data_IF_131370139216
#
_entry.id   IF_131370139216
#
_cell.length_a   1.000
_cell.length_b   1.000
_cell.length_c   1.000
_cell.angle_alpha   90.00
_cell.angle_beta   90.00
_cell.angle_gamma   90.00
#
_symmetry.space_group_name_H-M   'P 1'
#
loop_
_entity.id
_entity.type
_entity.pdbx_description
1 polymer ?
#
# COMPACT_ATOMS: atom_id res chain seq x y z
N UNK A 1 6.38 9.66 4.14
CA UNK A 1 5.78 10.84 3.80
C UNK A 1 6.21 11.76 4.89
N UNK A 2 6.40 13.60 4.96
CA UNK A 2 7.28 14.22 6.19
C UNK A 2 5.73 14.83 6.65
N UNK A 3 5.80 14.96 7.58
CA UNK A 3 4.65 15.40 8.60
C UNK A 3 5.51 16.93 8.83
N UNK A 4 4.71 17.95 8.83
CA UNK A 4 5.08 19.15 8.84
C UNK A 4 4.11 19.80 10.66
N UNK A 5 3.20 19.86 10.04
CA UNK A 5 2.19 20.55 11.26
C UNK A 5 0.53 20.12 11.37
N UNK A 6 0.34 19.85 12.61
CA UNK A 6 -1.37 19.79 12.40
C UNK A 6 -2.47 20.97 13.31
N UNK A 7 -3.56 20.89 12.71
CA UNK A 7 -4.43 21.79 13.86
C UNK A 7 -6.09 22.14 13.35
N UNK A 8 -6.89 22.04 14.33
CA UNK A 8 -8.36 22.17 14.07
C UNK A 8 -8.58 23.63 13.41
N UNK A 9 -9.01 24.13 12.53
CA UNK A 9 -10.36 24.46 11.73
C UNK A 9 -11.62 24.20 11.35
N UNK A 10 -12.89 25.01 11.89
CA UNK A 10 -13.80 24.48 11.34
C UNK A 10 -13.92 22.95 12.24
N UNK A 11 -14.19 22.68 12.94
CA UNK A 11 -14.56 21.39 13.78
C UNK A 11 -13.95 20.38 12.75
N UNK A 12 -12.45 20.47 11.98
CA UNK A 12 -11.63 19.60 11.02
C UNK A 12 -10.71 19.55 11.54
N UNK A 13 -10.35 18.70 11.64
CA UNK A 13 -8.44 17.88 11.99
C UNK A 13 -7.98 18.25 10.33
N UNK A 14 -6.83 19.60 10.55
CA UNK A 14 -6.16 19.29 9.54
C UNK A 14 -5.02 18.99 9.73
N UNK A 15 -3.63 17.96 8.63
CA UNK A 15 -2.52 17.32 8.77
C UNK A 15 -2.12 18.09 7.59
N UNK A 16 -1.21 18.72 7.93
CA UNK A 16 -0.01 19.22 6.58
C UNK A 16 1.45 18.49 6.88
N UNK A 17 1.22 18.46 5.30
CA UNK A 17 2.61 17.00 4.96
C UNK A 17 2.82 17.67 3.99
N UNK A 18 4.21 16.89 3.36
CA UNK A 18 5.38 17.25 2.44
C UNK A 18 4.00 17.05 1.13
N UNK A 19 3.98 17.77 0.00
CA UNK A 19 3.32 17.59 -1.23
C UNK A 19 4.37 17.01 -2.48
N UNK A 20 4.23 15.61 -2.76
CA UNK A 20 5.10 15.42 -3.55
C UNK A 20 4.03 15.26 -5.03
N UNK A 21 4.71 15.98 -5.51
CA UNK A 21 4.26 16.68 -7.49
C UNK A 21 4.02 16.00 -8.03
N UNK A 22 4.89 14.24 -8.21
CA UNK A 22 4.47 13.22 -9.21
C UNK A 22 3.34 12.49 -8.88
N UNK A 23 2.61 13.11 -7.83
CA UNK A 23 1.25 11.95 -7.38
C UNK A 23 2.04 10.68 -7.00
N UNK A 24 0.68 10.02 -7.33
CA UNK A 24 0.80 8.11 -6.72
C UNK A 24 0.99 7.59 -7.82
N UNK A 25 1.52 6.32 -7.11
CA UNK A 25 2.05 5.25 -8.62
C UNK A 25 0.45 5.42 -8.56
N UNK A 26 -0.43 5.07 -8.11
CA UNK A 26 -1.65 4.55 -8.98
C UNK A 26 -1.82 5.35 -10.55
N UNK A 27 -1.68 6.68 -10.02
CA UNK A 27 -1.82 7.72 -11.53
C UNK A 27 -0.98 7.95 -12.41
N UNK A 28 0.31 7.78 -12.32
CA UNK A 28 1.74 6.81 -13.11
C UNK A 28 1.12 5.91 -14.19
N UNK A 29 0.75 4.55 -13.12
CA UNK A 29 0.36 2.94 -13.82
C UNK A 29 -0.76 4.09 -15.00
N UNK A 30 -1.91 4.27 -14.15
CA UNK A 30 -3.29 4.80 -14.94
C UNK A 30 -2.40 6.01 -16.58
N UNK A 31 -1.29 6.55 -16.59
CA UNK A 31 -1.13 7.25 -17.30
C UNK A 31 -0.01 6.36 -18.40
N UNK A 32 0.56 5.82 -17.95
CA UNK A 32 1.75 4.94 -18.38
C UNK A 32 0.46 3.36 -19.15
N UNK A 33 -0.64 3.54 -18.99
CA UNK A 33 -1.30 2.08 -19.59
C UNK A 33 -1.18 1.35 -20.71
N UNK A 34 -0.74 2.21 -21.73
CA UNK A 34 -0.58 2.04 -23.38
C UNK A 34 1.50 1.86 -23.80
N UNK A 35 2.15 2.72 -22.26
CA UNK A 35 3.49 1.84 -22.64
C UNK A 35 4.29 1.65 -21.64
N UNK A 36 4.60 -0.06 -21.14
CA UNK A 36 4.85 -0.91 -20.14
C UNK A 36 5.93 0.30 -19.62
N UNK A 37 5.72 0.21 -18.36
CA UNK A 37 7.47 0.96 -17.39
C UNK A 37 8.38 0.05 -17.75
N UNK A 38 9.57 0.77 -18.06
CA UNK A 38 10.81 0.21 -18.04
C UNK A 38 11.26 -0.23 -17.26
N UNK A 39 11.65 -1.54 -17.09
CA UNK A 39 12.18 -2.23 -15.98
C UNK A 39 13.43 -1.65 -14.52
N UNK A 40 14.09 -1.39 -15.17
CA UNK A 40 14.62 -0.08 -14.57
C UNK A 40 13.82 0.64 -13.43
N UNK A 41 12.54 1.36 -13.96
CA UNK A 41 11.63 2.38 -14.00
C UNK A 41 11.48 1.63 -12.42
N UNK A 42 10.92 0.07 -12.53
CA UNK A 42 10.24 -0.60 -11.76
C UNK A 42 10.66 -0.98 -10.76
N UNK A 43 12.20 -1.27 -10.97
CA UNK A 43 13.33 -1.42 -9.92
C UNK A 43 13.78 -0.68 -8.96
N UNK A 44 13.43 0.88 -9.62
CA UNK A 44 14.13 1.87 -8.77
C UNK A 44 13.03 2.64 -7.86
N UNK A 45 12.09 2.10 -8.32
CA UNK A 45 10.53 2.55 -7.68
C UNK A 45 10.37 1.47 -5.97
N UNK A 46 10.27 0.15 -6.82
CA UNK A 46 10.27 -0.81 -5.59
C UNK A 46 11.35 -1.38 -4.59
N UNK A 47 12.54 -0.78 -5.47
CA UNK A 47 13.90 -0.86 -4.46
C UNK A 47 13.47 0.02 -2.69
N UNK A 48 13.34 1.51 -3.35
CA UNK A 48 13.11 2.55 -2.57
C UNK A 48 11.71 1.79 -1.65
N UNK A 49 10.55 1.21 -2.33
CA UNK A 49 9.23 1.11 -1.72
C UNK A 49 10.48 -0.22 -0.40
N UNK A 50 10.95 -1.27 -0.67
CA UNK A 50 11.21 -1.90 -0.04
C UNK A 50 12.08 -1.39 1.62
N UNK A 51 13.18 -0.50 1.02
CA UNK A 51 13.81 0.23 2.11
C UNK A 51 13.04 1.47 2.85
N UNK A 52 11.84 2.09 2.38
CA UNK A 52 10.88 2.52 3.15
C UNK A 52 10.24 1.60 4.03
N UNK A 53 9.91 0.54 3.99
CA UNK A 53 8.74 -0.83 4.48
C UNK A 53 9.84 -1.17 5.57
N UNK A 54 11.01 -1.45 5.52
CA UNK A 54 11.75 -2.15 6.18
C UNK A 54 12.20 -1.54 7.18
N UNK A 55 12.36 0.18 7.03
CA UNK A 55 12.64 0.70 8.02
C UNK A 55 11.54 0.79 8.73
N UNK A 56 10.53 1.38 8.67
CA UNK A 56 9.33 0.94 9.66
C UNK A 56 8.96 -0.15 10.06
N UNK A 57 9.26 -1.17 9.29
CA UNK A 57 9.36 -2.54 10.29
C UNK A 57 10.77 -3.09 11.01
N UNK A 58 11.70 -1.98 11.13
CA UNK A 58 12.75 -2.19 12.32
C UNK A 58 12.09 -1.37 13.48
N UNK A 59 11.52 -0.40 12.89
CA UNK A 59 10.32 0.30 14.49
C UNK A 59 9.09 -0.03 15.03
N UNK A 60 9.42 -1.46 14.46
CA UNK A 60 7.96 -2.12 15.01
C UNK A 60 7.10 -1.56 14.37
N UNK A 61 6.85 -0.65 13.40
CA UNK A 61 5.42 0.16 12.98
C UNK A 61 4.87 -1.05 11.59
N UNK A 62 3.73 -1.59 11.36
CA UNK A 62 3.05 -2.13 10.15
C UNK A 62 2.63 -1.10 9.23
N UNK A 63 2.65 -1.00 8.17
CA UNK A 63 1.87 -0.06 7.80
C UNK A 63 0.37 -0.37 7.61
N UNK A 64 0.01 -1.21 7.39
CA UNK A 64 -1.56 -2.04 6.85
C UNK A 64 -2.57 -1.15 5.90
N UNK A 65 -2.00 -0.51 4.70
CA UNK A 65 -2.47 -0.28 3.79
C UNK A 65 -1.56 -0.13 2.51
N UNK A 66 -0.40 -0.94 2.22
CA UNK A 66 0.49 -1.08 1.13
C UNK A 66 -0.58 -1.34 -0.34
N UNK A 67 -0.33 0.10 -1.22
CA UNK A 67 -1.04 0.00 -2.46
C UNK A 67 -0.46 1.27 -3.61
N UNK A 68 -1.07 1.14 -4.62
CA UNK A 68 -0.26 2.07 -5.47
C UNK A 68 -0.93 3.29 -5.23
N UNK A 69 -1.95 4.01 -4.41
CA UNK A 69 -2.64 4.65 -3.64
C UNK A 69 -1.65 5.73 -3.02
N UNK A 70 -0.98 4.78 -2.44
CA UNK A 70 -0.34 4.99 -0.77
C UNK A 70 0.82 5.22 -1.40
N UNK A 71 1.56 5.13 -2.59
CA UNK A 71 2.59 5.25 -2.69
C UNK A 71 3.06 6.31 -3.59
N UNK A 72 3.68 7.46 -3.30
CA UNK A 72 3.88 8.89 -3.81
C UNK A 72 5.18 9.04 -4.19
N UNK A 73 5.16 10.15 -5.01
CA UNK A 73 6.45 10.25 -5.80
C UNK A 73 6.52 11.65 -6.09
N UNK A 74 7.89 11.91 -5.87
CA UNK A 74 8.58 13.18 -5.85
C UNK A 74 8.93 13.69 -7.30
N UNK A 75 9.11 15.42 -7.31
CA UNK A 75 9.52 15.39 -8.83
C UNK A 75 10.94 14.92 -9.14
N UNK A 76 11.51 14.36 -8.33
CA UNK A 76 12.92 14.16 -8.45
C UNK A 76 12.94 12.38 -8.59
N UNK A 77 11.64 11.75 -8.79
CA UNK A 77 11.39 10.10 -8.82
C UNK A 77 11.65 9.66 -7.56
N UNK A 78 12.00 10.04 -6.12
CA UNK A 78 12.33 9.75 -4.67
C UNK A 78 10.57 9.16 -4.30
N UNK A 79 10.39 8.22 -3.83
CA UNK A 79 9.47 7.19 -3.49
C UNK A 79 9.19 7.75 -2.10
N UNK A 80 7.95 7.94 -2.03
CA UNK A 80 7.26 8.09 -0.43
C UNK A 80 6.02 7.23 -0.26
N UNK A 81 6.79 6.59 1.07
CA UNK A 81 5.51 5.81 1.68
C UNK A 81 4.61 7.06 2.36
N UNK A 82 3.34 6.69 2.25
CA UNK A 82 2.34 7.38 2.91
C UNK A 82 1.03 6.85 3.40
N UNK A 83 0.04 7.61 4.12
CA UNK A 83 -1.33 7.25 4.51
C UNK A 83 -1.21 6.43 5.67
N UNK A 84 -0.23 6.69 6.60
CA UNK A 84 0.11 6.00 7.71
C UNK A 84 -1.52 5.75 8.96
N UNK A 85 -2.57 6.31 8.00
CA UNK A 85 -3.35 6.63 9.07
C UNK A 85 -4.11 5.30 9.66
N UNK A 86 -4.07 3.73 8.99
CA UNK A 86 -4.03 2.59 10.05
C UNK A 86 -3.25 1.86 10.45
N UNK A 87 -2.17 2.50 10.45
CA UNK A 87 -0.72 1.98 10.64
C UNK A 87 -0.87 1.73 12.27
N UNK A 88 -0.09 0.69 12.54
CA UNK A 88 -0.65 -0.01 13.72
C UNK A 88 1.22 -0.61 14.70
N UNK A 89 1.50 0.42 16.08
CA UNK A 89 2.86 0.39 16.62
C UNK A 89 2.61 -1.69 17.05
N UNK A 90 3.10 -2.20 16.81
CA UNK A 90 3.38 -3.91 17.38
C UNK A 90 3.35 -3.77 19.07
N UNK A 91 2.68 -3.32 19.75
CA UNK A 91 2.15 -3.65 21.21
C UNK A 91 1.32 -5.26 21.68
N UNK A 92 1.89 -5.34 22.55
CA UNK A 92 0.81 -6.97 22.94
C UNK A 92 -0.62 -6.46 22.93
N UNK A 93 -1.75 -7.02 21.98
CA UNK A 93 -2.93 -7.11 22.04
C UNK A 93 -3.59 -6.46 21.19
N UNK A 94 -3.45 -7.02 19.74
CA UNK A 94 -4.29 -6.10 18.67
C UNK A 94 -5.32 -6.96 18.70
N UNK A 95 -6.28 -5.79 18.78
CA UNK A 95 -8.10 -6.14 18.15
C UNK A 95 -8.06 -5.86 16.92
N UNK A 96 -9.02 -6.82 16.17
CA UNK A 96 -9.30 -6.97 14.96
C UNK A 96 -10.52 -5.82 14.75
N UNK A 97 -10.40 -4.50 14.62
CA UNK A 97 -11.16 -4.12 13.91
C UNK A 97 -11.00 -3.54 12.05
N UNK A 98 -11.38 -4.05 11.65
CA UNK A 98 -11.37 -3.68 9.95
C UNK A 98 -12.90 -3.33 9.62
N UNK A 99 -12.97 -1.71 9.29
CA UNK A 99 -13.59 -1.29 8.42
C UNK A 99 -12.93 -1.45 7.35
N UNK A 100 -13.54 -3.01 6.14
CA UNK A 100 -13.42 -2.87 4.55
C UNK A 100 -14.03 -1.86 3.73
N UNK A 101 -14.00 -0.72 3.39
CA UNK A 101 -14.59 -0.04 2.46
C UNK A 101 -13.09 -0.25 1.57
N UNK A 102 -14.51 -0.47 -0.01
CA UNK A 102 -13.47 -0.78 -1.32
C UNK A 102 -13.15 -2.46 -1.21
N UNK A 103 -12.78 -2.30 -2.71
CA UNK A 103 -12.67 -3.99 -3.11
C UNK A 103 -11.07 -4.26 -3.01
N UNK A 104 -10.68 -4.92 -1.82
CA UNK A 104 -9.07 -5.46 -1.48
C UNK A 104 -8.63 -6.31 -2.09
N UNK A 105 -7.86 -6.05 -3.25
CA UNK A 105 -6.93 -5.88 -3.79
C UNK A 105 -5.64 -6.68 -3.54
N UNK A 106 -5.01 -6.16 -2.23
CA UNK A 106 -3.71 -6.06 -1.61
C UNK A 106 -3.88 -7.16 -0.60
N UNK A 107 -4.98 -7.88 0.12
CA UNK A 107 -5.58 -8.32 1.37
C UNK A 107 -4.67 -9.39 1.21
N UNK A 108 -4.36 -9.87 2.29
CA UNK A 108 -3.11 -11.13 2.66
C UNK A 108 -4.19 -12.49 2.79
N UNK A 109 -3.31 -13.33 2.62
CA UNK A 109 -4.73 -14.96 2.78
C UNK A 109 -4.46 -14.68 4.73
N UNK A 110 -3.93 -14.41 5.33
CA UNK A 110 -4.18 -14.85 6.92
C UNK A 110 -5.11 -13.76 7.20
N UNK A 111 -5.41 -12.44 6.18
CA UNK A 111 -6.58 -11.20 6.45
C UNK A 111 -7.67 -11.90 6.20
N UNK A 112 -7.68 -12.93 5.02
CA UNK A 112 -9.02 -13.50 4.38
C UNK A 112 -9.44 -14.47 5.20
N UNK A 113 -8.38 -15.13 6.26
CA UNK A 113 -8.70 -15.99 7.55
C UNK A 113 -8.88 -15.58 8.43
N UNK A 114 -8.68 -14.05 8.63
CA UNK A 114 -9.60 -13.28 10.08
C UNK A 114 -8.08 -13.79 11.23
N UNK A 115 -7.10 -13.90 10.73
CA UNK A 115 -5.98 -14.05 11.51
C UNK A 115 -5.12 -12.70 11.48
N UNK A 116 -4.29 -12.64 12.51
CA UNK A 116 -3.43 -11.20 13.12
C UNK A 116 -2.58 -11.25 11.93
N UNK A 117 -2.76 -9.98 11.58
CA UNK A 117 -2.06 -9.02 10.50
C UNK A 117 -0.54 -9.12 11.64
N UNK A 118 0.51 -9.01 10.86
CA UNK A 118 1.83 -8.98 10.57
C UNK A 118 3.35 -8.49 9.60
N UNK A 119 4.17 -8.33 9.25
CA UNK A 119 4.81 -8.06 8.59
C UNK A 119 4.62 -8.63 7.27
N UNK A 120 4.55 -9.69 7.22
CA UNK A 120 4.36 -10.47 5.78
C UNK A 120 3.26 -10.37 5.61
N UNK A 121 2.32 -9.39 6.12
CA UNK A 121 1.22 -9.23 5.41
C UNK A 121 1.37 -8.00 4.59
N UNK A 122 2.06 -7.28 5.09
CA UNK A 122 2.43 -5.67 4.05
C UNK A 122 3.43 -6.57 3.02
N UNK A 123 4.10 -7.29 3.06
CA UNK A 123 4.90 -7.89 2.30
C UNK A 123 4.12 -8.67 1.48
N UNK A 124 3.25 -9.53 1.56
CA UNK A 124 2.36 -9.84 0.60
C UNK A 124 1.76 -8.62 -0.54
N UNK A 125 1.41 -7.29 0.35
CA UNK A 125 0.52 -6.76 -0.21
C UNK A 125 1.66 -5.56 -1.55
N UNK A 126 2.94 -5.31 -1.04
CA UNK A 126 4.09 -5.30 -1.88
C UNK A 126 4.14 -6.01 -3.13
N UNK A 127 4.10 -7.43 -2.62
CA UNK A 127 4.20 -8.72 -3.99
C UNK A 127 3.37 -8.58 -5.29
N UNK A 128 2.25 -7.98 -4.82
CA UNK A 128 0.38 -7.57 -5.24
C UNK A 128 0.56 -5.94 -6.05
N UNK A 129 1.51 -5.00 -5.44
CA UNK A 129 2.03 -4.37 -5.64
C UNK A 129 2.96 -4.21 -7.16
N UNK A 130 4.25 -4.66 -7.03
CA UNK A 130 5.11 -5.20 -7.90
C UNK A 130 4.20 -5.63 -9.12
N UNK A 131 3.46 -6.88 -9.18
CA UNK A 131 2.75 -6.97 -9.96
C UNK A 131 2.07 -6.63 -10.88
N UNK A 132 1.55 -5.01 -10.27
CA UNK A 132 0.44 -4.24 -10.94
C UNK A 132 1.68 -3.18 -11.59
N UNK A 133 2.79 -3.07 -11.09
CA UNK A 133 3.54 -2.11 -11.56
C UNK A 133 4.15 -3.44 -13.20
N UNK A 134 3.95 -4.28 -12.89
CA UNK A 134 4.37 -4.67 -14.20
C UNK A 134 3.38 -5.15 -15.18
N UNK A 135 2.56 -5.36 -14.72
CA UNK A 135 0.53 -6.09 -15.21
C UNK A 135 0.00 -5.47 -15.85
N UNK A 136 0.08 -4.15 -15.03
CA UNK A 136 -1.12 -2.92 -14.96
C UNK A 136 -2.56 -3.86 -14.22
N UNK A 137 -2.33 -4.85 -13.97
CA UNK A 137 -3.49 -5.43 -13.58
C UNK A 137 -3.45 -6.29 -11.89
N UNK A 138 -4.39 -6.46 -11.08
CA UNK A 138 -3.79 -6.90 -10.02
C UNK A 138 -3.58 -8.30 -9.91
N UNK A 139 -3.08 -8.98 -8.94
CA UNK A 139 -2.86 -10.45 -9.29
C UNK A 139 -4.09 -11.33 -9.28
N UNK A 140 -4.91 -10.91 -8.25
CA UNK A 140 -6.32 -11.66 -7.86
C UNK A 140 -7.37 -10.41 -8.40
N UNK A 141 -7.98 -10.85 -9.20
CA UNK A 141 -9.51 -10.31 -9.90
C UNK A 141 -10.25 -11.46 -9.71
N UNK A 142 -12.08 -10.87 -9.33
CA UNK A 142 -12.63 -11.69 -9.51
C UNK A 142 -14.27 -10.64 -9.56
N UNK A 143 -15.35 -11.72 -10.17
CA UNK A 143 -16.61 -10.43 -10.33
C UNK A 143 -17.07 -10.24 -8.94
N UNK A 144 -17.32 -10.52 -7.63
CA UNK A 144 -17.21 -10.51 -6.13
C UNK A 144 -16.03 -10.79 -5.47
N UNK A 145 -16.13 -10.25 -4.26
CA UNK A 145 -15.64 -10.42 -3.12
C UNK A 145 -15.35 -11.90 -2.73
N UNK A 146 -16.01 -12.21 -2.80
CA UNK A 146 -16.27 -13.95 -2.27
C UNK A 146 -15.57 -14.73 -2.84
N UNK A 147 -15.39 -14.30 -4.27
CA UNK A 147 -14.54 -15.41 -4.97
C UNK A 147 -13.13 -14.48 -5.10
N UNK A 148 -13.07 -13.49 -4.59
CA UNK A 148 -11.57 -12.88 -4.56
C UNK A 148 -11.34 -13.45 -3.37
N UNK A 149 -11.50 -13.56 -2.69
CA UNK A 149 -11.16 -14.16 -1.25
C UNK A 149 -10.21 -15.35 -1.65
N UNK A 150 -11.66 -16.55 -1.68
CA UNK A 150 -11.23 -17.66 -2.28
C UNK A 150 -9.89 -17.89 -3.24
N UNK A 151 -9.50 -16.51 -4.05
CA UNK A 151 -8.67 -16.74 -5.47
C UNK A 151 -7.43 -16.54 -4.19
N UNK A 152 -7.38 -15.42 -3.10
CA UNK A 152 -6.04 -15.10 -2.28
C UNK A 152 -6.22 -16.16 -1.51
N UNK A 153 -6.90 -17.00 -0.54
CA UNK A 153 -6.38 -17.86 -0.15
C UNK A 153 -5.97 -19.26 -0.95
N UNK A 154 -6.67 -19.39 -2.23
CA UNK A 154 -6.12 -20.85 -2.72
C UNK A 154 -4.50 -20.05 -3.74
N UNK A 155 -3.86 -19.05 -3.82
CA UNK A 155 -2.95 -18.95 -3.94
C UNK A 155 -3.14 -19.13 -6.00
N UNK A 156 -4.38 -18.48 -6.34
CA UNK A 156 -4.84 -18.56 -7.70
C UNK A 156 -4.79 -17.00 -8.65
N UNK A 157 -3.85 -17.13 -8.84
CA UNK A 157 -3.34 -15.82 -9.69
C UNK A 157 -3.42 -15.75 -11.03
#
# INVERSE_FOLDING_TARGET
MRYLESFIDQNCLNIVMEYCEGGDLALLLKQQSNRPLKEDKIWKIFLQICLGLEYIHSKRILHRDIKTLNIFLTRDEMVKIGDLGVAKLLHENADFAQTMVGTPFYLSPELCEEKPYNEKSDIWALGCLLYEMCTYKHPFEAANQGSLILKIVRGRY
#
